data_IF_548442239907
#
_entry.id   IF_548442239907
#
_cell.length_a   1.000
_cell.length_b   1.000
_cell.length_c   1.000
_cell.angle_alpha   90.00
_cell.angle_beta   90.00
_cell.angle_gamma   90.00
#
_symmetry.space_group_name_H-M   'P 1'
#
loop_
_entity.id
_entity.type
_entity.pdbx_description
1 polymer ?
#
# COMPACT_ATOMS: atom_id res chain seq x y z
N UNK A 1 3.30 -19.81 -18.24
CA UNK A 1 2.58 -18.40 -17.73
C UNK A 1 3.35 -17.75 -18.92
N UNK A 2 2.58 -17.18 -20.62
CA UNK A 2 3.11 -16.35 -21.10
C UNK A 2 3.58 -14.82 -20.58
N UNK A 3 4.88 -14.21 -20.56
CA UNK A 3 4.75 -12.98 -19.86
C UNK A 3 3.57 -11.94 -20.52
N UNK A 4 2.83 -11.67 -19.44
CA UNK A 4 1.45 -11.12 -19.78
C UNK A 4 1.74 -9.33 -19.94
N UNK A 5 3.01 -8.94 -19.89
CA UNK A 5 3.52 -7.75 -20.22
C UNK A 5 4.10 -8.07 -21.77
N UNK A 6 4.56 -9.17 -21.62
CA UNK A 6 5.21 -8.86 -23.44
C UNK A 6 4.04 -9.05 -24.40
N UNK A 7 2.86 -9.81 -23.85
CA UNK A 7 1.35 -10.38 -24.28
C UNK A 7 0.53 -8.55 -24.53
N UNK A 8 0.60 -7.72 -23.81
CA UNK A 8 -0.05 -6.56 -23.81
C UNK A 8 0.76 -5.49 -24.84
N UNK A 9 1.99 -5.85 -24.26
CA UNK A 9 2.83 -4.82 -25.26
C UNK A 9 2.55 -5.06 -27.18
N UNK A 10 2.50 -6.57 -27.32
CA UNK A 10 2.52 -7.33 -28.59
C UNK A 10 1.07 -6.51 -28.73
N UNK A 11 0.16 -6.90 -28.07
CA UNK A 11 -1.43 -6.36 -28.53
C UNK A 11 -1.21 -4.99 -28.44
N UNK A 12 -0.62 -4.28 -27.89
CA UNK A 12 -0.94 -2.34 -28.27
C UNK A 12 -0.46 -1.98 -29.75
N UNK A 13 0.68 -3.07 -29.65
CA UNK A 13 1.75 -2.71 -31.36
C UNK A 13 0.91 -3.19 -32.12
N UNK A 14 -0.35 -4.54 -32.38
CA UNK A 14 -0.89 -4.81 -33.41
C UNK A 14 -2.31 -4.11 -33.17
N UNK A 15 -2.75 -3.63 -32.35
CA UNK A 15 -3.75 -2.66 -32.43
C UNK A 15 -3.50 -1.14 -32.60
N UNK A 16 -2.08 -0.69 -32.52
CA UNK A 16 -1.99 0.67 -33.41
C UNK A 16 -0.98 0.62 -35.09
N UNK A 17 -0.81 -0.82 -35.04
CA UNK A 17 -0.45 -1.03 -36.68
C UNK A 17 -2.04 -1.11 -37.16
N UNK A 18 -3.13 -1.88 -36.87
CA UNK A 18 -4.53 -2.03 -37.43
C UNK A 18 -4.93 -0.70 -37.69
N UNK A 19 -4.72 0.29 -36.79
CA UNK A 19 -5.52 1.40 -36.79
C UNK A 19 -5.23 2.51 -37.52
N UNK A 20 -3.77 2.37 -37.55
CA UNK A 20 -3.02 3.12 -38.65
C UNK A 20 -3.30 2.89 -40.38
N UNK A 21 -3.75 1.39 -40.11
CA UNK A 21 -3.82 0.72 -41.72
C UNK A 21 -5.27 1.13 -41.74
N UNK A 22 -6.37 1.31 -40.83
CA UNK A 22 -7.57 1.73 -40.63
C UNK A 22 -7.85 3.32 -41.02
N UNK A 23 -7.01 3.96 -40.40
CA UNK A 23 -7.32 5.46 -40.17
C UNK A 23 -6.47 6.56 -40.75
N UNK A 24 -5.46 6.01 -41.27
CA UNK A 24 -4.14 6.82 -42.05
C UNK A 24 -3.45 7.11 -40.43
N UNK A 25 -1.93 7.73 -40.95
CA UNK A 25 -0.65 8.15 -39.98
C UNK A 25 -1.22 9.44 -38.74
N UNK A 26 -2.56 10.03 -39.42
CA UNK A 26 -2.95 11.44 -38.46
C UNK A 26 -4.11 10.87 -37.85
N UNK A 27 -4.17 9.63 -37.15
CA UNK A 27 -5.30 9.16 -36.38
C UNK A 27 -4.50 9.69 -34.82
N UNK A 28 -5.68 10.17 -34.17
CA UNK A 28 -5.23 10.52 -32.29
C UNK A 28 -4.68 9.11 -31.46
N UNK A 29 -3.44 8.92 -31.05
CA UNK A 29 -3.30 7.39 -30.43
C UNK A 29 -4.67 7.29 -29.64
N UNK A 30 -4.37 5.70 -30.37
CA UNK A 30 -5.20 5.06 -28.83
C UNK A 30 -4.81 4.80 -27.29
N UNK A 31 -5.37 5.39 -26.48
CA UNK A 31 -5.08 4.96 -25.38
C UNK A 31 -4.02 3.52 -25.19
N UNK A 32 -2.85 3.61 -24.89
CA UNK A 32 -2.57 1.88 -24.74
C UNK A 32 -3.24 1.25 -23.88
N UNK A 33 -3.52 -0.36 -23.86
CA UNK A 33 -4.19 -1.05 -23.07
C UNK A 33 -2.50 -1.15 -22.03
N UNK A 34 -2.48 -0.50 -21.36
CA UNK A 34 -2.03 -0.23 -19.82
C UNK A 34 -2.36 -1.57 -19.34
N UNK A 35 -1.29 -2.40 -18.82
CA UNK A 35 -1.36 -3.28 -17.90
C UNK A 35 -2.55 -2.75 -16.57
N UNK A 36 -3.63 -3.32 -16.09
CA UNK A 36 -4.34 -2.95 -15.46
C UNK A 36 -4.30 -2.19 -13.95
N UNK A 37 -2.88 -3.32 -13.77
CA UNK A 37 -2.42 -2.82 -12.31
C UNK A 37 -1.25 -1.34 -12.41
N UNK A 38 -1.14 -0.80 -13.47
CA UNK A 38 -0.35 -0.21 -13.89
C UNK A 38 -0.53 1.75 -13.28
N UNK A 39 -2.25 1.50 -12.94
CA UNK A 39 -2.99 2.61 -12.52
C UNK A 39 -2.25 2.82 -11.34
N UNK A 40 -1.85 1.78 -10.50
CA UNK A 40 -1.73 1.41 -9.07
C UNK A 40 -0.14 2.02 -8.68
N UNK A 41 0.33 1.84 -9.90
CA UNK A 41 1.89 2.51 -9.75
C UNK A 41 2.22 4.08 -9.68
N UNK A 42 1.16 4.26 -10.67
CA UNK A 42 0.91 5.93 -11.01
C UNK A 42 0.52 6.17 -9.71
N UNK A 43 -0.52 5.74 -9.08
CA UNK A 43 -0.99 6.07 -7.51
C UNK A 43 -0.12 6.12 -6.67
N UNK A 44 0.77 4.98 -6.29
CA UNK A 44 1.14 4.96 -5.61
C UNK A 44 2.42 6.22 -5.40
N UNK A 45 2.84 6.29 -6.67
CA UNK A 45 4.30 7.36 -6.79
C UNK A 45 3.54 8.62 -6.21
N UNK A 46 2.27 8.97 -6.65
CA UNK A 46 1.64 10.18 -6.02
C UNK A 46 1.33 10.52 -4.73
N UNK A 47 1.08 8.74 -4.03
CA UNK A 47 1.12 8.90 -2.89
C UNK A 47 2.22 9.47 -1.91
N UNK A 48 3.06 8.69 -2.38
CA UNK A 48 4.34 8.78 -1.98
C UNK A 48 4.88 10.44 -1.98
N UNK A 49 4.73 11.11 -3.47
CA UNK A 49 4.69 12.61 -3.31
C UNK A 49 4.37 13.14 -2.25
N UNK A 50 2.40 12.94 -1.95
CA UNK A 50 1.70 13.92 -1.24
C UNK A 50 2.62 13.69 0.43
N UNK A 51 2.35 12.41 0.70
CA UNK A 51 2.90 11.51 1.91
C UNK A 51 4.62 12.09 2.49
N UNK A 52 5.45 12.70 1.64
CA UNK A 52 6.21 13.36 1.80
C UNK A 52 6.99 14.72 1.68
N UNK A 53 5.82 15.56 1.39
CA UNK A 53 4.80 17.15 1.26
C UNK A 53 4.72 16.77 3.56
N UNK A 54 3.40 16.00 3.35
CA UNK A 54 2.82 16.00 4.87
C UNK A 54 4.15 15.19 5.86
N UNK A 55 5.08 14.52 6.26
CA UNK A 55 5.93 14.13 6.39
C UNK A 55 6.31 15.56 6.44
N UNK A 56 7.02 16.28 5.81
CA UNK A 56 7.46 17.66 5.97
C UNK A 56 7.18 18.53 6.83
N UNK A 57 5.86 18.56 6.73
CA UNK A 57 4.86 19.82 7.76
C UNK A 57 5.03 18.87 9.11
N UNK A 58 4.43 17.83 9.04
CA UNK A 58 4.41 16.94 10.31
C UNK A 58 5.48 17.18 11.22
N UNK A 59 7.19 17.06 10.69
CA UNK A 59 8.68 17.29 11.12
C UNK A 59 9.06 18.40 10.18
N UNK A 60 9.24 19.18 10.14
CA UNK A 60 9.77 20.43 10.10
C UNK A 60 11.52 19.75 10.25
N UNK A 61 11.68 19.64 11.31
CA UNK A 61 13.12 19.17 11.52
C UNK A 61 13.62 17.59 10.33
N UNK A 62 12.94 17.28 9.67
CA UNK A 62 12.75 16.49 8.66
C UNK A 62 12.84 15.07 9.75
N UNK A 63 12.85 14.61 11.10
CA UNK A 63 12.74 13.60 11.37
C UNK A 63 11.60 12.78 12.23
N UNK A 64 11.30 11.92 11.72
CA UNK A 64 10.11 10.50 12.17
C UNK A 64 10.94 9.54 12.55
N UNK A 65 10.20 8.84 13.20
CA UNK A 65 10.73 7.80 13.55
C UNK A 65 11.55 7.52 14.45
N UNK A 66 12.74 6.20 13.93
CA UNK A 66 14.00 6.50 14.46
C UNK A 66 14.66 7.47 13.82
N UNK A 67 14.82 8.35 13.25
CA UNK A 67 15.37 9.45 13.00
C UNK A 67 15.38 10.12 14.23
N UNK A 68 14.42 10.15 15.07
CA UNK A 68 14.52 11.31 15.97
C UNK A 68 15.48 10.41 17.16
N UNK A 69 15.72 9.47 17.07
CA UNK A 69 16.87 8.77 18.10
C UNK A 69 18.66 9.29 17.54
N UNK A 70 19.22 9.31 18.32
CA UNK A 70 20.79 9.52 18.20
C UNK A 70 21.08 8.29 18.23
N UNK A 71 21.95 7.81 16.86
CA UNK A 71 22.51 6.96 16.33
C UNK A 71 22.29 6.09 15.47
N UNK A 72 20.98 6.59 14.86
CA UNK A 72 20.51 5.92 13.83
C UNK A 72 20.70 6.26 12.31
N UNK A 73 21.91 8.02 12.47
CA UNK A 73 21.88 9.06 11.09
C UNK A 73 22.81 8.09 9.93
N UNK A 74 23.17 7.01 10.12
CA UNK A 74 24.08 6.06 9.16
C UNK A 74 22.71 5.35 7.98
N UNK A 75 21.41 5.19 8.17
CA UNK A 75 20.33 5.03 7.63
C UNK A 75 20.18 6.03 6.16
N UNK A 76 19.81 5.76 4.93
CA UNK A 76 19.08 6.42 3.55
C UNK A 76 18.11 7.37 4.58
N UNK A 77 18.21 8.39 3.65
CA UNK A 77 17.29 9.41 4.04
C UNK A 77 15.49 9.14 2.99
N UNK A 78 15.56 7.77 2.95
CA UNK A 78 14.32 7.31 2.50
C UNK A 78 12.81 8.09 3.24
N UNK A 79 11.80 7.72 2.38
CA UNK A 79 10.49 8.45 3.13
C UNK A 79 10.19 7.36 3.85
N UNK A 80 10.14 8.16 5.72
CA UNK A 80 9.83 7.14 6.64
C UNK A 80 9.09 6.18 6.66
N UNK A 81 7.96 6.31 5.58
CA UNK A 81 6.57 5.55 5.67
C UNK A 81 6.72 4.56 4.74
N UNK A 82 7.68 4.53 3.74
CA UNK A 82 8.21 3.64 2.58
C UNK A 82 9.04 2.80 3.19
N UNK A 83 10.23 3.33 4.16
CA UNK A 83 11.09 2.64 4.81
C UNK A 83 10.74 1.21 5.84
N UNK A 84 9.42 2.35 6.71
CA UNK A 84 8.86 1.28 8.04
C UNK A 84 8.27 -0.21 7.07
N UNK A 85 7.44 0.44 6.55
CA UNK A 85 6.83 -0.61 5.36
C UNK A 85 8.01 -1.84 4.58
N UNK A 86 8.69 -1.33 4.21
CA UNK A 86 9.96 -2.08 3.82
C UNK A 86 11.04 -3.03 4.58
N UNK A 87 11.44 -2.36 5.99
CA UNK A 87 11.71 -2.86 7.24
C UNK A 87 11.04 -3.71 7.63
N UNK A 88 9.37 -3.82 7.44
CA UNK A 88 8.23 -4.78 8.47
C UNK A 88 8.41 -5.43 7.68
N UNK A 89 8.71 -5.83 6.59
CA UNK A 89 8.44 -6.83 4.69
C UNK A 89 9.90 -7.59 5.44
N UNK A 90 11.05 -6.87 5.32
CA UNK A 90 12.14 -7.80 5.72
C UNK A 90 12.30 -8.56 6.87
N UNK A 91 11.80 -7.82 7.82
CA UNK A 91 11.81 -8.63 8.97
C UNK A 91 11.00 -9.70 9.39
N UNK A 92 9.87 -9.35 9.10
CA UNK A 92 8.51 -9.73 9.62
C UNK A 92 8.04 -11.27 8.35
N UNK A 93 8.08 -10.65 7.03
CA UNK A 93 7.79 -11.18 5.56
C UNK A 93 8.06 -12.70 5.44
N UNK A 94 7.44 -12.91 4.69
CA UNK A 94 8.10 -14.62 4.03
C UNK A 94 9.41 -14.44 3.48
N UNK A 95 10.23 -13.55 3.20
CA UNK A 95 11.29 -13.31 2.50
C UNK A 95 12.15 -11.75 2.97
N UNK A 96 13.43 -11.87 3.25
CA UNK A 96 13.49 -11.09 3.97
C UNK A 96 15.30 -11.40 4.67
N UNK A 97 15.97 -10.15 5.20
CA UNK A 97 16.98 -10.68 6.29
C UNK A 97 16.82 -10.89 7.84
N UNK A 98 15.57 -11.07 8.08
CA UNK A 98 14.59 -11.27 9.33
C UNK A 98 15.40 -10.90 10.44
N UNK A 99 16.43 -10.93 10.83
CA UNK A 99 17.42 -11.19 11.69
C UNK A 99 17.15 -12.08 12.77
N UNK A 100 16.83 -13.02 12.36
CA UNK A 100 16.45 -14.38 13.58
C UNK A 100 15.21 -14.32 14.50
N UNK A 101 14.19 -13.31 13.30
CA UNK A 101 12.75 -12.40 14.11
C UNK A 101 11.45 -13.62 13.54
N UNK A 102 12.31 -13.90 12.41
CA UNK A 102 10.48 -14.79 11.85
C UNK A 102 10.10 -16.11 12.54
N UNK A 103 11.25 -16.60 12.91
CA UNK A 103 10.45 -18.12 13.25
C UNK A 103 9.58 -17.67 14.76
N UNK A 104 10.16 -16.49 15.37
CA UNK A 104 9.72 -15.97 17.03
C UNK A 104 8.12 -15.64 16.42
N UNK A 105 8.04 -14.66 15.37
CA UNK A 105 7.18 -14.61 14.71
C UNK A 105 6.00 -15.29 14.44
N UNK A 106 6.14 -16.44 13.68
CA UNK A 106 5.21 -17.49 13.34
C UNK A 106 4.78 -18.73 14.31
N UNK A 107 6.15 -18.51 15.41
CA UNK A 107 6.05 -19.17 16.80
C UNK A 107 4.66 -18.42 17.38
N UNK A 108 4.34 -17.04 17.48
CA UNK A 108 3.67 -16.18 18.33
C UNK A 108 2.13 -16.16 17.54
N UNK A 109 2.65 -16.42 15.79
CA UNK A 109 1.41 -16.16 15.35
C UNK A 109 0.69 -17.77 15.39
N UNK A 110 1.05 -18.75 15.55
CA UNK A 110 0.65 -20.08 15.68
C UNK A 110 0.16 -20.07 17.21
N UNK A 111 0.68 -19.80 18.18
CA UNK A 111 0.35 -19.75 19.80
C UNK A 111 -1.16 -19.34 20.34
N UNK A 112 -0.95 -17.76 19.45
CA UNK A 112 -2.32 -16.86 19.85
C UNK A 112 -3.25 -16.93 18.31
N UNK A 113 -2.87 -17.72 17.45
CA UNK A 113 -3.98 -18.12 16.57
C UNK A 113 -3.78 -16.67 15.38
N UNK A 114 -2.99 -16.24 15.52
CA UNK A 114 -2.84 -14.84 14.53
C UNK A 114 -2.62 -14.95 13.64
N UNK A 115 -3.29 -14.69 12.05
CA UNK A 115 -3.01 -15.48 10.92
C UNK A 115 -1.65 -14.32 10.48
N UNK A 116 -0.82 -14.12 9.86
CA UNK A 116 0.47 -13.07 9.42
C UNK A 116 0.00 -12.89 8.06
N UNK A 117 -0.25 -11.79 8.11
CA UNK A 117 -0.41 -10.84 6.77
C UNK A 117 0.64 -10.50 5.74
N UNK A 118 1.50 -9.91 6.44
CA UNK A 118 2.82 -9.66 6.07
C UNK A 118 3.30 -10.07 4.81
N UNK A 119 3.26 -9.50 3.43
CA UNK A 119 3.66 -10.20 2.17
C UNK A 119 5.02 -9.39 1.80
N UNK A 120 5.90 -9.74 1.00
CA UNK A 120 7.02 -9.65 0.45
C UNK A 120 6.79 -8.17 -0.09
N UNK A 121 7.48 -6.83 0.06
CA UNK A 121 7.35 -5.47 -0.65
C UNK A 121 7.74 -5.07 -1.71
N UNK A 122 8.80 -6.64 -2.23
CA UNK A 122 9.81 -6.52 -3.70
C UNK A 122 8.81 -6.81 -5.20
N UNK A 123 8.01 -8.04 -4.36
CA UNK A 123 7.17 -8.83 -5.55
C UNK A 123 6.07 -8.09 -5.95
N UNK A 124 5.23 -7.65 -4.82
CA UNK A 124 4.48 -7.03 -5.12
C UNK A 124 4.60 -5.32 -5.75
N UNK A 125 5.05 -5.03 -6.56
CA UNK A 125 5.43 -3.35 -6.75
C UNK A 125 4.24 -2.58 -6.73
N UNK A 126 2.67 -3.00 -7.48
CA UNK A 126 1.96 -2.19 -7.16
C UNK A 126 1.14 -2.40 -6.25
N UNK A 127 0.67 -2.85 -5.32
CA UNK A 127 -0.08 -2.92 -4.39
C UNK A 127 0.60 -3.20 -2.68
N UNK A 128 1.90 -3.47 -2.45
CA UNK A 128 2.87 -3.81 -1.80
C UNK A 128 2.74 -2.56 -0.24
N UNK A 129 3.19 -1.90 -0.76
CA UNK A 129 3.68 -0.42 0.21
C UNK A 129 2.05 -0.49 0.75
N UNK A 130 0.58 -0.10 0.25
CA UNK A 130 -0.98 -0.30 0.95
C UNK A 130 -1.11 -1.42 1.68
N UNK A 131 -0.22 -2.59 1.44
CA UNK A 131 -0.73 -3.98 1.87
C UNK A 131 -0.28 -4.39 3.16
N UNK A 132 1.00 -3.80 3.30
CA UNK A 132 1.93 -3.96 3.77
C UNK A 132 1.48 -2.44 5.17
N UNK A 133 1.13 -1.53 4.96
CA UNK A 133 0.46 -0.30 5.43
C UNK A 133 -0.60 -1.07 6.47
N UNK A 134 -1.50 -2.17 5.82
CA UNK A 134 -2.52 -2.37 6.41
C UNK A 134 -1.76 -3.47 7.42
N UNK A 135 -1.16 -4.39 7.47
CA UNK A 135 -0.97 -5.74 7.99
C UNK A 135 0.45 -4.97 8.86
N UNK A 136 1.14 -3.88 9.02
CA UNK A 136 1.90 -3.00 9.82
C UNK A 136 0.82 -2.73 10.89
N UNK A 137 0.03 -1.74 10.63
CA UNK A 137 -1.27 -1.19 11.69
C UNK A 137 -1.84 -2.61 12.27
N UNK A 138 -2.28 -3.65 11.69
CA UNK A 138 -3.07 -4.42 12.39
C UNK A 138 -2.31 -5.93 13.31
N UNK A 139 -0.55 -6.01 12.77
CA UNK A 139 0.28 -6.27 14.03
C UNK A 139 1.12 -5.57 14.91
N UNK A 140 0.54 -4.46 15.22
CA UNK A 140 1.77 -2.98 15.53
C UNK A 140 2.25 -3.98 17.32
N UNK A 141 1.20 -3.91 17.69
CA UNK A 141 1.33 -4.61 19.06
C UNK A 141 2.24 -5.90 18.95
N UNK A 142 1.82 -6.63 18.58
CA UNK A 142 2.40 -8.04 18.08
C UNK A 142 3.87 -7.90 17.74
N UNK A 143 4.03 -7.07 16.50
CA UNK A 143 5.49 -6.60 16.54
C UNK A 143 6.20 -6.15 17.40
N UNK A 144 6.01 -5.44 18.50
CA UNK A 144 6.17 -4.75 19.37
C UNK A 144 6.83 -5.72 20.10
N UNK A 145 5.69 -6.68 20.50
CA UNK A 145 5.63 -7.40 21.43
C UNK A 145 7.13 -8.79 20.80
N UNK A 146 7.14 -9.14 19.57
CA UNK A 146 8.19 -10.11 19.11
C UNK A 146 9.40 -9.47 19.23
N UNK A 147 9.55 -8.02 19.19
CA UNK A 147 10.72 -7.36 18.90
C UNK A 147 11.75 -7.45 20.30
N UNK A 148 10.39 -7.21 21.34
CA UNK A 148 10.71 -7.40 22.68
C UNK A 148 11.79 -8.40 23.67
N UNK A 149 11.53 -9.93 22.91
CA UNK A 149 12.02 -10.96 23.13
C UNK A 149 13.07 -11.41 22.11
N UNK A 150 13.86 -10.11 22.24
CA UNK A 150 15.03 -10.27 21.08
C UNK A 150 15.84 -9.93 22.09
N UNK A 151 17.03 -10.39 23.17
CA UNK A 151 17.89 -10.03 24.16
C UNK A 151 18.47 -9.00 23.68
N UNK A 152 19.44 -9.43 22.56
CA UNK A 152 20.55 -8.81 21.56
C UNK A 152 19.90 -7.97 20.21
N UNK A 153 19.29 -7.27 20.41
CA UNK A 153 18.28 -6.84 18.82
C UNK A 153 19.51 -5.92 18.05
N UNK A 154 20.24 -6.73 16.97
CA UNK A 154 20.76 -5.44 16.03
C UNK A 154 20.28 -4.43 15.55
N UNK A 155 20.94 -3.36 15.60
CA UNK A 155 20.41 -2.50 15.16
C UNK A 155 19.97 -1.91 14.39
N UNK A 156 19.31 -2.45 13.51
CA UNK A 156 18.04 -2.85 12.15
C UNK A 156 16.78 -2.86 13.11
N UNK A 157 16.69 -4.37 13.84
CA UNK A 157 15.91 -4.09 14.66
C UNK A 157 15.06 -3.26 15.86
N UNK A 158 15.89 -3.03 16.52
CA UNK A 158 15.88 -1.58 17.29
C UNK A 158 15.39 -0.40 16.79
N UNK A 159 16.18 0.35 15.46
CA UNK A 159 15.42 1.07 14.17
C UNK A 159 14.44 0.59 14.50
N UNK A 160 13.73 -0.48 13.62
CA UNK A 160 11.97 -0.57 13.33
C UNK A 160 11.18 -0.39 14.61
N UNK A 161 11.69 -0.94 15.60
CA UNK A 161 10.97 -0.96 16.89
C UNK A 161 10.93 1.16 17.42
N UNK A 162 11.91 1.88 16.95
CA UNK A 162 11.39 2.84 17.42
C UNK A 162 10.35 3.69 16.24
N UNK A 163 10.78 3.30 14.57
CA UNK A 163 9.78 3.25 14.05
C UNK A 163 8.44 2.99 14.04
N UNK A 164 7.93 1.63 14.90
CA UNK A 164 6.75 1.36 15.04
C UNK A 164 6.11 2.05 16.09
N UNK A 165 7.35 2.82 17.34
CA UNK A 165 6.75 3.52 18.16
C UNK A 165 5.98 4.85 18.23
N UNK A 166 6.50 5.45 16.90
CA UNK A 166 6.03 6.64 16.73
C UNK A 166 5.11 6.62 16.20
N UNK A 167 4.20 7.57 16.49
CA UNK A 167 2.81 7.74 16.70
C UNK A 167 2.35 8.38 15.08
N UNK A 168 3.27 9.90 14.98
CA UNK A 168 2.90 10.48 13.50
C UNK A 168 3.25 9.66 12.34
N UNK A 169 4.17 8.47 12.48
CA UNK A 169 4.31 7.75 11.83
C UNK A 169 3.60 6.66 11.51
N UNK A 170 2.95 6.31 12.55
CA UNK A 170 1.91 5.20 12.44
C UNK A 170 0.62 6.09 11.82
N UNK A 171 0.37 6.95 12.29
CA UNK A 171 -0.71 8.15 11.55
C UNK A 171 -0.86 8.05 10.12
N UNK A 172 0.27 9.00 9.90
CA UNK A 172 0.85 8.57 8.02
C UNK A 172 0.37 6.62 7.30
N UNK A 173 0.86 5.75 7.76
CA UNK A 173 0.56 4.67 7.73
C UNK A 173 -1.00 3.66 8.34
N UNK A 174 -1.64 4.54 9.01
CA UNK A 174 -2.74 4.33 9.19
C UNK A 174 -3.66 5.30 7.66
N UNK A 175 -3.14 6.23 7.33
CA UNK A 175 -3.54 6.16 6.18
C UNK A 175 -3.64 6.11 4.68
N UNK A 176 -2.56 5.23 4.46
CA UNK A 176 -2.22 4.20 3.74
C UNK A 176 -3.13 2.93 3.75
N UNK A 177 -3.21 2.43 5.34
CA UNK A 177 -4.47 1.35 5.55
C UNK A 177 -5.73 1.93 5.00
N UNK A 178 -5.87 2.84 4.95
CA UNK A 178 -7.44 3.40 4.88
C UNK A 178 -7.56 3.15 2.89
N UNK A 179 -6.72 3.88 2.15
CA UNK A 179 -6.16 3.64 0.97
C UNK A 179 -6.35 2.17 0.78
N UNK A 180 -5.81 1.40 1.22
CA UNK A 180 -5.40 -0.26 1.04
C UNK A 180 -6.55 -0.87 0.96
N UNK A 181 -7.60 -0.40 1.99
CA UNK A 181 -8.92 -1.03 2.07
C UNK A 181 -9.97 -0.64 1.61
N UNK A 182 -9.93 0.93 0.83
CA UNK A 182 -11.44 1.22 0.05
C UNK A 182 -10.71 1.37 -0.93
N UNK A 183 -9.62 1.61 -1.95
CA UNK A 183 -9.13 2.03 -3.14
C UNK A 183 -8.35 0.65 -3.58
N UNK A 184 -7.23 0.88 -3.27
CA UNK A 184 -6.03 -0.03 -3.57
C UNK A 184 -6.65 -1.97 -3.46
N UNK A 185 -6.91 -2.61 -2.75
CA UNK A 185 -7.01 -3.79 -2.62
C UNK A 185 -8.44 -3.85 -3.29
N UNK A 186 -9.80 -3.40 -2.90
CA UNK A 186 -10.77 -3.41 -3.91
C UNK A 186 -10.35 -3.21 -5.69
N UNK A 187 -9.47 -2.49 -5.87
CA UNK A 187 -9.11 -2.40 -7.28
C UNK A 187 -8.28 -3.52 -7.96
N UNK A 188 -7.62 -3.63 -7.08
CA UNK A 188 -6.70 -5.19 -7.14
C UNK A 188 -7.51 -6.56 -7.04
N UNK A 189 -8.22 -6.63 -6.37
CA UNK A 189 -9.19 -7.89 -6.35
C UNK A 189 -10.03 -7.86 -7.55
N UNK A 190 -10.13 -6.92 -8.11
CA UNK A 190 -11.13 -6.63 -9.41
C UNK A 190 -10.07 -6.87 -10.67
N UNK A 191 -8.93 -6.34 -10.72
CA UNK A 191 -8.34 -6.62 -12.15
C UNK A 191 -7.20 -7.68 -12.06
N UNK A 192 -7.37 -8.52 -10.97
CA UNK A 192 -7.26 -10.05 -10.97
C UNK A 192 -7.91 -11.03 -10.73
N UNK A 193 -9.36 -10.66 -11.12
CA UNK A 193 -10.30 -11.53 -11.26
C UNK A 193 -10.10 -12.28 -12.43
N UNK A 194 -10.70 -13.11 -12.39
CA UNK A 194 -10.52 -13.80 -13.90
C UNK A 194 -11.46 -13.61 -15.20
N UNK A 195 -12.98 -12.97 -14.48
CA UNK A 195 -13.82 -12.18 -14.95
C UNK A 195 -13.91 -10.94 -15.07
N UNK A 196 -13.41 -10.36 -14.30
CA UNK A 196 -13.29 -8.86 -15.08
C UNK A 196 -12.98 -8.45 -16.72
N UNK A 197 -13.25 -8.23 -17.13
CA UNK A 197 -13.12 -7.42 -18.77
C UNK A 197 -12.41 -6.00 -18.54
N UNK A 198 -12.00 -5.59 -19.52
CA UNK A 198 -11.21 -4.30 -19.83
C UNK A 198 -12.28 -3.05 -19.68
N UNK A 199 -13.21 -3.57 -20.10
CA UNK A 199 -14.65 -2.59 -20.18
C UNK A 199 -15.05 -2.44 -19.28
N UNK A 200 -14.93 -2.96 -18.10
CA UNK A 200 -15.41 -3.10 -16.64
C UNK A 200 -14.75 -1.71 -15.87
N UNK A 201 -14.01 -1.42 -16.08
CA UNK A 201 -12.83 -0.79 -15.30
C UNK A 201 -13.29 0.89 -15.54
N UNK A 202 -13.84 1.35 -16.50
CA UNK A 202 -14.22 2.75 -16.62
C UNK A 202 -15.39 3.07 -15.55
N UNK A 203 -16.31 2.42 -15.38
CA UNK A 203 -17.16 2.50 -14.06
C UNK A 203 -16.52 2.52 -13.15
N UNK A 204 -15.90 1.35 -12.51
CA UNK A 204 -15.59 1.04 -11.32
C UNK A 204 -14.50 2.10 -11.20
N UNK A 205 -13.12 2.54 -11.88
CA UNK A 205 -12.45 4.28 -11.66
C UNK A 205 -13.25 5.03 -11.66
N UNK A 206 -14.30 5.44 -12.36
CA UNK A 206 -15.05 6.56 -11.61
C UNK A 206 -16.01 6.50 -10.17
N UNK A 207 -16.14 5.18 -10.01
CA UNK A 207 -16.52 4.98 -8.67
C UNK A 207 -15.68 4.92 -7.17
N UNK A 208 -14.30 4.86 -8.19
CA UNK A 208 -13.43 5.20 -6.73
C UNK A 208 -12.96 6.58 -6.81
N UNK A 209 -13.06 6.76 -7.89
CA UNK A 209 -13.14 8.41 -7.94
C UNK A 209 -14.19 9.42 -6.85
N UNK A 210 -15.38 9.46 -7.27
CA UNK A 210 -16.07 9.15 -6.38
C UNK A 210 -16.38 8.94 -5.10
N UNK A 211 -15.73 8.15 -4.55
CA UNK A 211 -15.40 8.08 -3.50
C UNK A 211 -14.27 8.75 -2.72
N UNK A 212 -13.13 8.76 -3.69
CA UNK A 212 -11.97 9.58 -2.93
C UNK A 212 -12.87 11.30 -3.30
N UNK A 213 -14.00 12.11 -3.95
CA UNK A 213 -14.06 13.15 -3.92
C UNK A 213 -15.02 13.60 -2.81
N UNK A 214 -15.66 12.36 -2.45
CA UNK A 214 -16.49 12.36 -1.24
C UNK A 214 -15.64 12.53 0.46
N UNK A 215 -14.65 11.85 0.03
CA UNK A 215 -13.80 11.58 1.58
C UNK A 215 -13.14 13.12 1.75
N UNK A 216 -12.70 13.78 0.26
CA UNK A 216 -12.32 15.15 0.03
C UNK A 216 -13.23 16.38 0.89
N UNK A 217 -14.72 15.95 0.80
CA UNK A 217 -15.67 16.86 1.24
C UNK A 217 -15.90 16.83 3.06
N UNK A 218 -15.50 16.09 3.74
CA UNK A 218 -15.43 15.40 4.71
C UNK A 218 -15.55 13.95 5.58
N UNK A 219 -14.56 13.53 6.13
CA UNK A 219 -14.17 12.26 6.39
C UNK A 219 -15.31 11.78 7.64
N UNK A 220 -15.91 11.35 7.14
CA UNK A 220 -16.74 10.10 8.51
C UNK A 220 -15.79 9.10 8.87
N UNK A 221 -14.77 9.90 9.63
CA UNK A 221 -13.51 8.65 10.21
C UNK A 221 -14.83 7.63 10.94
N UNK A 222 -14.98 6.73 9.87
CA UNK A 222 -15.31 5.32 10.10
C UNK A 222 -14.15 4.97 10.74
N UNK A 223 -13.96 4.72 12.26
CA UNK A 223 -13.51 3.67 12.89
C UNK A 223 -13.45 2.58 12.44
N UNK A 224 -12.63 2.11 11.62
CA UNK A 224 -12.70 0.52 11.25
C UNK A 224 -12.31 -0.50 12.30
N UNK A 225 -12.75 -0.47 12.92
CA UNK A 225 -13.02 -1.54 14.63
C UNK A 225 -13.87 -2.49 13.76
N UNK A 226 -12.95 -4.16 13.29
CA UNK A 226 -12.96 -5.31 12.88
C UNK A 226 -13.95 -5.27 11.55
N UNK A 227 -13.24 -4.69 10.44
CA UNK A 227 -13.45 -5.24 9.06
C UNK A 227 -12.42 -5.75 8.09
N UNK A 228 -11.77 -6.66 9.31
CA UNK A 228 -11.51 -7.86 8.32
C UNK A 228 -12.30 -9.04 8.39
N UNK A 229 -13.00 -9.35 6.79
CA UNK A 229 -13.28 -10.40 6.22
C UNK A 229 -12.39 -11.60 6.24
N UNK A 230 -12.50 -12.31 7.45
CA UNK A 230 -11.74 -13.54 6.89
C UNK A 230 -10.57 -13.65 5.58
N UNK A 231 -9.28 -13.75 5.39
CA UNK A 231 -8.69 -13.92 4.34
C UNK A 231 -9.15 -15.58 3.90
N UNK A 232 -9.99 -16.47 4.25
CA UNK A 232 -10.16 -17.58 3.53
C UNK A 232 -10.26 -17.41 2.14
N UNK A 233 -9.28 -17.93 1.19
CA UNK A 233 -8.96 -18.26 -0.35
C UNK A 233 -7.52 -18.75 -0.59
N UNK A 234 -6.53 -18.04 -0.25
CA UNK A 234 -4.92 -18.49 -0.41
C UNK A 234 -4.65 -19.63 1.00
N UNK A 235 -5.12 -20.73 1.04
CA UNK A 235 -4.56 -21.76 1.54
C UNK A 235 -3.92 -22.60 0.40
N UNK A 236 -2.43 -22.63 0.33
CA UNK A 236 -1.74 -23.37 -0.43
C UNK A 236 -1.99 -24.81 0.54
N UNK A 237 -2.40 -26.22 0.27
CA UNK A 237 -2.83 -27.52 0.99
C UNK A 237 -1.91 -27.92 2.30
N UNK A 238 -2.27 -27.45 3.30
CA UNK A 238 -1.97 -28.39 4.31
C UNK A 238 -3.33 -28.23 5.13
N UNK A 239 -3.71 -29.49 5.76
CA UNK A 239 -4.86 -30.23 6.13
C UNK A 239 -4.74 -29.95 7.97
N UNK A 240 -5.44 -29.14 8.78
CA UNK A 240 -5.94 -29.82 10.21
C UNK A 240 -7.04 -28.45 10.69
N UNK A 241 -7.54 -29.60 10.84
CA UNK A 241 -8.91 -28.98 12.09
C UNK A 241 -9.50 -27.41 12.15
N UNK A 242 -10.72 -26.62 12.50
CA UNK A 242 -11.86 -27.08 13.24
C UNK A 242 -11.33 -26.79 14.81
N UNK A 243 -12.30 -26.14 15.27
CA UNK A 243 -12.32 -25.20 16.13
C UNK A 243 -11.68 -24.22 17.19
N UNK A 244 -12.71 -23.15 16.66
CA UNK A 244 -12.21 -22.23 17.97
C UNK A 244 -12.60 -20.82 17.92
N UNK A 245 -13.82 -20.46 18.61
CA UNK A 245 -14.67 -19.23 18.01
C UNK A 245 -14.45 -18.19 19.67
N UNK A 246 -13.47 -17.19 19.38
CA UNK A 246 -13.16 -16.38 20.34
C UNK A 246 -11.92 -15.53 20.09
N UNK A 247 -12.04 -14.35 19.40
CA UNK A 247 -10.89 -13.11 20.33
C UNK A 247 -11.64 -11.66 19.60
N UNK A 248 -12.83 -11.18 20.50
CA UNK A 248 -12.62 -10.31 20.16
C UNK A 248 -12.07 -8.84 21.21
N UNK A 249 -11.33 -8.46 20.41
CA UNK A 249 -9.83 -7.58 20.90
C UNK A 249 -10.95 -5.86 20.66
N UNK A 250 -11.59 -5.25 21.54
CA UNK A 250 -11.89 -3.95 21.39
C UNK A 250 -11.17 -3.31 21.67
N UNK A 251 -10.73 -2.46 20.50
CA UNK A 251 -8.78 -1.48 20.46
C UNK A 251 -9.44 0.26 20.52
N UNK A 252 -9.84 0.85 21.60
CA UNK A 252 -10.00 2.01 21.62
C UNK A 252 -8.76 2.63 21.33
N UNK A 253 -8.36 2.95 19.95
CA UNK A 253 -7.32 4.50 19.48
C UNK A 253 -8.00 5.42 19.22
N UNK A 254 -7.88 6.81 20.36
CA UNK A 254 -7.87 7.91 19.94
C UNK A 254 -6.57 8.50 19.18
N UNK A 255 -7.39 8.78 17.91
CA UNK A 255 -6.80 9.54 16.86
C UNK A 255 -6.64 10.72 16.84
N UNK A 256 -5.67 12.01 17.21
CA UNK A 256 -6.06 13.53 16.71
C UNK A 256 -6.66 13.48 15.40
N UNK A 257 -7.58 13.62 15.45
CA UNK A 257 -8.59 14.36 13.94
C UNK A 257 -7.75 15.02 13.25
N UNK A 258 -7.09 16.19 13.30
CA UNK A 258 -6.69 17.30 13.06
C UNK A 258 -5.29 16.70 11.83
N UNK A 259 -4.45 15.47 12.23
CA UNK A 259 -3.63 14.61 11.35
C UNK A 259 -3.78 14.05 10.23
N UNK A 260 -4.51 13.70 10.24
CA UNK A 260 -5.70 12.59 9.07
C UNK A 260 -6.41 14.01 8.19
N UNK A 261 -6.78 14.95 8.97
CA UNK A 261 -7.12 15.80 7.59
C UNK A 261 -6.15 16.78 6.92
N UNK A 262 -4.90 17.26 7.57
CA UNK A 262 -3.82 17.58 6.41
C UNK A 262 -3.48 16.34 5.85
N UNK A 263 -3.41 14.86 5.94
CA UNK A 263 -3.37 13.90 5.09
C UNK A 263 -3.76 13.91 3.59
N UNK A 264 -5.10 13.93 4.19
CA UNK A 264 -6.40 13.61 2.95
C UNK A 264 -6.64 15.67 1.88
N UNK A 265 -6.84 16.32 2.23
CA UNK A 265 -7.05 17.41 1.98
C UNK A 265 -6.35 18.76 1.28
N UNK A 266 -4.86 18.31 0.48
CA UNK A 266 -4.61 19.05 0.01
C UNK A 266 -4.60 18.62 -1.34
N UNK A 267 -5.96 18.95 -2.03
CA UNK A 267 -6.09 18.44 -3.30
C UNK A 267 -6.89 19.69 -4.43
N UNK A 268 -6.67 20.47 -5.55
CA UNK A 268 -7.06 20.55 -6.65
C UNK A 268 -6.17 20.28 -7.89
N UNK A 269 -4.86 19.99 -7.64
CA UNK A 269 -4.08 19.45 -8.45
C UNK A 269 -3.80 18.41 -9.14
N UNK A 270 -4.15 17.51 -8.59
CA UNK A 270 -3.45 16.29 -9.12
C UNK A 270 -4.96 15.09 -9.72
N UNK A 271 -5.66 15.16 -9.69
CA UNK A 271 -6.42 14.69 -10.20
C UNK A 271 -6.98 15.20 -11.59
N UNK A 272 -6.83 16.20 -11.87
CA UNK A 272 -6.91 17.04 -13.07
C UNK A 272 -5.88 16.99 -13.69
N UNK A 273 -4.99 16.08 -13.51
CA UNK A 273 -4.07 15.49 -14.60
C UNK A 273 -3.86 13.77 -14.91
N UNK A 274 -5.02 13.63 -14.47
CA UNK A 274 -5.03 12.22 -15.11
C UNK A 274 -6.38 12.54 -16.13
N UNK A 275 -6.94 13.33 -15.94
CA UNK A 275 -8.05 13.53 -17.13
C UNK A 275 -7.74 14.84 -18.08
N UNK A 276 -7.19 15.69 -17.76
CA UNK A 276 -6.67 16.43 -18.89
C UNK A 276 -5.45 16.23 -20.01
N UNK A 277 -5.66 16.36 -21.32
CA UNK A 277 -4.40 16.21 -21.49
C UNK A 277 -3.66 17.31 -22.19
N UNK A 278 -2.46 17.56 -21.60
CA UNK A 278 -1.59 18.60 -21.97
C UNK A 278 -1.39 18.39 -23.56
N UNK A 279 -2.23 19.02 -24.10
CA UNK A 279 -1.70 19.14 -25.71
C UNK A 279 -0.87 20.14 -25.50
N UNK A 280 0.63 19.98 -25.97
CA UNK A 280 1.63 20.63 -25.98
C UNK A 280 1.87 20.31 -27.81
N UNK A 281 1.33 21.34 -28.51
CA UNK A 281 1.88 21.65 -29.62
C UNK A 281 3.10 21.83 -29.93
N UNK A 282 3.89 21.43 -30.43
CA UNK A 282 5.69 21.55 -30.36
C UNK A 282 5.42 22.54 -31.83
N UNK A 283 5.06 23.32 -31.69
CA UNK A 283 5.30 24.54 -33.41
C UNK A 283 6.96 23.89 -34.24
N UNK A 284 6.66 23.20 -35.02
CA UNK A 284 8.39 23.00 -35.96
C UNK A 284 7.91 24.61 -37.05
#
# INVERSE_FOLDING_TARGET
>A
MSDRAANEKKSNRLLSEWRTDLLGKDCTPVQDFFCMAHVLLGFQADCLKHLKSVQEKLAPEGKMGRDRVKGYKIFKKDQATSRMCSAVSNVFGPVGEHFGVREKWEAFCEKEGVVSTVQNFKDNRFNGLFALAASTCLHREHFLHVLSLVEEPKKKLAALKEDLRDQDLMNLILGLRIMYLKVTRPFWDMITSPKTTYLELGPTIKKLLDEFEKAGGKPEIILLENSFPSLGKYRNATRFEKNNPQAAYSMSLACPVGTLQSFLFDHESSVSRFLKPECHSRSH
#
